data_IF_951404539910
#
_entry.id   IF_951404539910
#
_cell.length_a   1.000
_cell.length_b   1.000
_cell.length_c   1.000
_cell.angle_alpha   90.00
_cell.angle_beta   90.00
_cell.angle_gamma   90.00
#
_symmetry.space_group_name_H-M   'P 1'
#
loop_
_entity.id
_entity.type
_entity.pdbx_description
1 polymer ?
#
# COMPACT_ATOMS: atom_id res chain seq x y z
N UNK A 1 2.99 -13.51 -7.52
CA UNK A 1 3.69 -12.81 -6.67
C UNK A 1 3.87 -11.70 -6.41
N UNK A 2 3.84 -10.47 -5.53
CA UNK A 2 4.40 -9.42 -4.99
C UNK A 2 5.26 -9.34 -4.58
N UNK A 3 6.53 -8.95 -4.51
CA UNK A 3 7.81 -8.87 -3.99
C UNK A 3 7.48 -7.55 -3.06
N UNK A 4 7.72 -7.78 -1.25
CA UNK A 4 8.15 -7.10 -0.74
C UNK A 4 6.21 -6.90 0.02
N UNK A 5 5.69 -7.73 -0.54
CA UNK A 5 4.21 -8.13 0.17
C UNK A 5 3.94 -7.95 1.73
N UNK A 6 5.56 -8.17 2.24
CA UNK A 6 5.76 -8.36 3.50
C UNK A 6 4.63 -7.11 4.10
N UNK A 7 5.20 -6.16 3.67
CA UNK A 7 4.83 -4.49 4.16
C UNK A 7 3.73 -4.11 4.05
N UNK A 8 2.74 -4.95 3.67
CA UNK A 8 1.04 -5.03 3.58
C UNK A 8 0.37 -5.46 4.90
N UNK A 9 0.96 -6.44 5.59
CA UNK A 9 0.27 -7.17 6.18
C UNK A 9 0.28 -6.23 7.07
N UNK A 10 -1.05 -6.69 7.54
CA UNK A 10 -2.16 -5.92 8.72
C UNK A 10 -2.65 -5.00 8.06
N UNK A 11 -2.87 -4.74 6.24
CA UNK A 11 -3.58 -3.33 6.05
C UNK A 11 -4.07 -4.19 4.37
N UNK A 12 -4.56 -3.27 3.78
CA UNK A 12 -5.56 -3.61 2.93
C UNK A 12 -5.11 -2.71 1.50
N UNK A 13 -4.52 -3.31 0.72
CA UNK A 13 -3.80 -2.17 -0.27
C UNK A 13 -5.44 -2.25 -1.54
N UNK A 14 -5.84 -0.98 -1.91
CA UNK A 14 -6.84 -0.66 -2.58
C UNK A 14 -6.60 0.35 -3.58
N UNK A 15 -6.42 -0.21 -4.72
CA UNK A 15 -6.29 0.63 -6.05
C UNK A 15 -7.27 1.63 -6.13
N UNK A 16 -6.98 2.62 -6.61
CA UNK A 16 -8.10 3.42 -6.87
C UNK A 16 -8.42 3.51 -8.47
N UNK A 17 -7.23 3.19 -9.45
CA UNK A 17 -7.28 4.03 -10.68
C UNK A 17 -7.62 2.13 -11.55
N UNK A 18 -7.43 1.12 -10.58
CA UNK A 18 -7.96 -0.25 -10.72
C UNK A 18 -8.93 -1.09 -10.04
N UNK A 19 -9.32 -2.07 -10.80
CA UNK A 19 -10.26 -2.50 -10.28
C UNK A 19 -9.23 -3.94 -9.02
N UNK A 20 -8.79 -3.29 -8.56
CA UNK A 20 -8.05 -4.58 -7.64
C UNK A 20 -8.01 -4.05 -5.78
N UNK A 21 -7.87 -4.89 -5.29
CA UNK A 21 -7.26 -4.61 -3.84
C UNK A 21 -6.61 -5.96 -3.03
N UNK A 22 -5.60 -6.16 -2.64
CA UNK A 22 -4.73 -7.30 -1.81
C UNK A 22 -5.08 -6.88 -0.08
N UNK A 23 -5.24 -7.82 0.63
CA UNK A 23 -4.95 -8.00 2.05
C UNK A 23 -6.28 -7.86 2.84
N UNK A 24 -5.72 -7.81 3.92
CA UNK A 24 -7.30 -7.49 4.96
C UNK A 24 -6.62 -6.29 6.20
N UNK A 25 -7.15 -5.74 6.52
CA UNK A 25 -7.11 -4.81 7.47
C UNK A 25 -7.29 -3.47 6.97
N UNK A 26 -7.08 -2.44 7.53
CA UNK A 26 -7.20 -0.93 7.48
C UNK A 26 -6.87 -0.33 6.39
N UNK A 27 -7.83 0.00 5.21
CA UNK A 27 -7.53 0.15 3.75
C UNK A 27 -5.91 1.35 3.32
N UNK A 28 -5.20 1.47 2.56
CA UNK A 28 -4.58 1.90 2.06
C UNK A 28 -5.19 2.50 0.70
N UNK A 29 -5.03 3.58 0.22
CA UNK A 29 -5.84 4.12 -1.12
C UNK A 29 -4.56 4.71 -1.84
N UNK A 30 -4.55 4.00 -3.35
CA UNK A 30 -3.74 4.84 -3.95
C UNK A 30 -3.46 4.46 -5.44
N UNK A 31 -2.95 4.89 -6.49
CA UNK A 31 -2.74 4.40 -7.57
C UNK A 31 -2.13 3.35 -7.52
N UNK A 32 -2.68 2.26 -8.69
CA UNK A 32 -1.94 0.59 -8.43
C UNK A 32 -0.38 0.41 -8.78
N UNK A 33 0.42 2.02 -9.49
CA UNK A 33 1.79 2.33 -9.11
C UNK A 33 2.47 2.58 -7.85
N UNK A 34 1.21 3.76 -7.17
CA UNK A 34 2.04 4.03 -5.81
C UNK A 34 1.84 2.82 -5.01
N UNK A 35 0.94 2.36 -4.92
CA UNK A 35 0.91 0.88 -4.40
C UNK A 35 2.39 -0.03 -4.73
N UNK A 36 2.57 -0.37 -6.02
CA UNK A 36 3.76 -0.72 -5.89
C UNK A 36 5.41 -0.34 -5.80
N UNK A 37 5.50 1.14 -6.27
CA UNK A 37 5.99 1.29 -5.40
C UNK A 37 6.52 1.64 -3.97
N UNK A 38 5.66 1.50 -3.18
CA UNK A 38 5.59 1.07 -1.68
C UNK A 38 6.05 -0.25 -1.67
N UNK A 39 5.25 -1.30 -2.46
CA UNK A 39 5.67 -2.24 -1.75
C UNK A 39 6.80 -2.82 -2.13
N UNK A 40 7.60 -1.89 -3.33
CA UNK A 40 8.83 -2.12 -3.40
C UNK A 40 10.06 -0.99 -2.57
N UNK A 41 9.40 -0.75 -1.40
CA UNK A 41 10.43 0.11 -0.45
C UNK A 41 10.56 1.66 -0.85
N UNK A 42 9.92 2.29 -1.88
CA UNK A 42 10.17 3.30 -2.12
C UNK A 42 9.23 4.16 -1.34
N UNK A 43 9.88 4.54 -0.03
CA UNK A 43 8.94 5.77 1.08
C UNK A 43 8.64 6.96 0.17
N UNK A 44 8.89 7.36 -0.83
CA UNK A 44 8.20 8.95 -1.64
C UNK A 44 7.08 8.28 -1.80
N UNK A 45 6.94 6.78 -2.15
CA UNK A 45 5.57 6.21 -2.97
C UNK A 45 4.34 6.76 -1.35
N UNK A 46 5.15 6.61 -0.54
CA UNK A 46 3.79 7.12 0.87
C UNK A 46 2.87 8.24 0.96
N UNK A 47 3.57 9.43 -0.22
CA UNK A 47 2.93 11.16 -0.24
C UNK A 47 1.89 10.81 -1.16
N UNK A 48 1.70 9.82 -1.85
CA UNK A 48 1.01 9.27 -2.86
C UNK A 48 -0.42 8.47 -2.15
N UNK A 49 -0.25 8.20 -0.95
CA UNK A 49 -1.60 7.65 -0.80
C UNK A 49 -2.21 8.01 0.57
N UNK A 50 -3.24 7.32 0.83
CA UNK A 50 -4.75 7.79 1.87
C UNK A 50 -5.00 6.67 2.07
N UNK A 51 -5.82 6.92 3.36
CA UNK A 51 -6.32 6.05 4.14
C UNK A 51 -5.83 5.86 5.01
N UNK A 52 -6.73 4.77 6.56
CA UNK A 52 -6.39 4.64 7.50
C UNK A 52 -5.55 3.80 8.07
N UNK A 53 -5.34 2.93 7.02
CA UNK A 53 -3.56 2.09 6.94
C UNK A 53 -2.73 2.66 6.31
N UNK A 54 -2.76 4.06 5.68
CA UNK A 54 -1.25 4.30 5.94
C UNK A 54 0.04 4.51 6.66
N UNK A 55 -0.64 4.60 8.27
CA UNK A 55 0.13 5.22 9.27
C UNK A 55 0.81 3.74 9.15
N UNK A 56 0.30 2.72 9.78
CA UNK A 56 0.69 1.42 9.36
C UNK A 56 1.35 0.89 8.54
N UNK A 57 1.21 1.27 7.38
CA UNK A 57 2.17 0.86 6.20
C UNK A 57 3.54 1.37 5.98
N UNK A 58 3.86 2.92 7.44
CA UNK A 58 5.22 3.64 6.88
C UNK A 58 5.32 3.49 7.98
N UNK A 59 5.12 2.67 8.82
CA UNK A 59 5.84 1.90 10.28
C UNK A 59 7.21 0.73 9.82
N UNK A 60 6.73 0.15 8.29
CA UNK A 60 7.19 -0.78 8.42
C UNK A 60 8.41 -0.52 6.95
N UNK A 61 8.67 1.55 7.12
CA UNK A 61 9.94 1.99 6.18
C UNK A 61 11.48 1.84 6.77
#
# INVERSE_FOLDING_TARGET
>A
TIRGAWRARGVRLVATDLDWAYGKGPEVRGSGEALLMAMAGRRAALDDLDGPGKAKLAQRF
#
